data_IF_854055417614
#
_entry.id   IF_854055417614
#
_cell.length_a   1.000
_cell.length_b   1.000
_cell.length_c   1.000
_cell.angle_alpha   90.00
_cell.angle_beta   90.00
_cell.angle_gamma   90.00
#
_symmetry.space_group_name_H-M   'P 1'
#
loop_
_entity.id
_entity.type
_entity.pdbx_description
1 polymer ?
#
# COMPACT_ATOMS: atom_id res chain seq x y z
N UNK A 1 -22.19 -44.11 15.23
CA UNK A 1 -22.80 -42.60 15.12
C UNK A 1 -22.81 -43.05 13.19
N UNK A 2 -23.93 -42.69 12.64
CA UNK A 2 -23.94 -42.80 10.87
C UNK A 2 -23.54 -41.24 10.59
N UNK A 3 -22.81 -41.18 9.48
CA UNK A 3 -22.38 -40.06 8.96
C UNK A 3 -22.91 -40.04 8.08
N UNK A 4 -23.85 -39.13 7.72
CA UNK A 4 -24.88 -38.33 7.10
C UNK A 4 -23.91 -37.87 5.61
N UNK A 5 -23.57 -39.03 4.66
CA UNK A 5 -22.59 -38.29 3.59
C UNK A 5 -23.13 -37.36 2.65
N UNK A 6 -24.53 -36.84 3.32
CA UNK A 6 -25.58 -35.59 2.14
C UNK A 6 -25.05 -34.42 3.06
N UNK A 7 -25.03 -34.36 4.59
CA UNK A 7 -24.56 -33.08 5.28
C UNK A 7 -22.84 -32.72 4.79
N UNK A 8 -21.78 -33.38 4.74
CA UNK A 8 -20.58 -33.78 4.17
C UNK A 8 -20.76 -32.97 2.78
N UNK A 9 -21.51 -32.82 1.81
CA UNK A 9 -21.75 -32.50 0.60
C UNK A 9 -22.34 -31.26 0.33
N UNK A 10 -23.70 -31.25 1.46
CA UNK A 10 -23.81 -29.50 1.31
C UNK A 10 -23.11 -28.28 2.16
N UNK A 11 -21.95 -29.44 2.79
CA UNK A 11 -20.85 -28.11 3.37
C UNK A 11 -19.86 -28.01 2.64
N UNK A 12 -19.62 -29.05 1.97
CA UNK A 12 -18.59 -28.69 0.78
C UNK A 12 -18.80 -27.71 -0.47
N UNK A 13 -20.47 -27.77 -0.54
CA UNK A 13 -20.52 -26.56 -2.12
C UNK A 13 -20.50 -25.32 -1.39
N UNK A 14 -21.27 -24.94 -0.19
CA UNK A 14 -21.31 -23.81 0.79
C UNK A 14 -19.92 -23.19 0.97
N UNK A 15 -18.30 -23.84 1.05
CA UNK A 15 -17.53 -23.57 1.45
C UNK A 15 -16.94 -22.65 -0.12
N UNK A 16 -17.40 -23.61 -1.19
CA UNK A 16 -17.03 -23.48 -2.59
C UNK A 16 -17.62 -22.06 -2.90
N UNK A 17 -18.94 -22.14 -2.84
CA UNK A 17 -19.52 -20.54 -2.96
C UNK A 17 -19.13 -18.88 -2.37
N UNK A 18 -17.97 -19.38 -1.57
CA UNK A 18 -17.49 -18.13 -0.60
C UNK A 18 -15.91 -17.70 -1.23
N UNK A 19 -15.70 -18.56 -2.28
CA UNK A 19 -14.58 -17.86 -3.37
C UNK A 19 -14.41 -16.78 -4.27
N UNK A 20 -15.10 -15.82 -3.50
CA UNK A 20 -14.96 -14.35 -4.78
C UNK A 20 -13.63 -14.34 -5.25
N UNK A 21 -13.04 -14.83 -6.13
CA UNK A 21 -11.52 -14.48 -6.37
C UNK A 21 -11.79 -12.86 -6.81
N UNK A 22 -10.61 -12.30 -6.16
CA UNK A 22 -10.47 -10.61 -6.14
C UNK A 22 -9.69 -10.66 -7.14
N UNK A 23 -10.45 -10.88 -8.48
CA UNK A 23 -9.65 -10.24 -9.69
C UNK A 23 -9.67 -8.77 -9.85
N UNK A 24 -8.20 -7.89 -9.92
CA UNK A 24 -8.12 -6.73 -10.26
C UNK A 24 -8.12 -6.05 -11.31
N UNK A 25 -8.97 -5.20 -11.56
CA UNK A 25 -10.56 -4.08 -11.85
C UNK A 25 -9.39 -3.36 -12.72
N UNK A 26 -10.09 -3.57 -14.20
CA UNK A 26 -9.27 -2.66 -15.27
C UNK A 26 -10.11 -1.42 -15.17
N UNK A 27 -9.65 -0.12 -15.26
CA UNK A 27 -10.71 0.88 -15.26
C UNK A 27 -9.95 1.84 -16.65
N UNK A 28 -10.88 2.36 -17.96
CA UNK A 28 -10.42 2.88 -18.98
C UNK A 28 -11.35 4.44 -18.16
N UNK A 29 -10.01 5.16 -18.45
CA UNK A 29 -10.24 6.81 -17.88
C UNK A 29 -10.64 7.09 -18.82
N UNK A 30 -12.20 7.96 -18.70
CA UNK A 30 -13.44 7.93 -19.47
C UNK A 30 -13.95 7.74 -19.91
N UNK A 31 -14.11 6.22 -19.85
CA UNK A 31 -14.84 5.18 -20.44
C UNK A 31 -14.75 5.05 -21.99
N UNK A 32 -15.18 5.21 -23.10
CA UNK A 32 -15.56 5.44 -24.60
C UNK A 32 -15.09 6.66 -25.24
N UNK A 33 -14.93 7.87 -24.06
CA UNK A 33 -14.04 8.63 -24.51
C UNK A 33 -12.85 8.79 -24.15
N UNK A 34 -12.52 8.23 -23.76
CA UNK A 34 -10.89 8.22 -23.17
C UNK A 34 -10.09 9.49 -22.25
N UNK A 35 -9.39 9.44 -22.68
CA UNK A 35 -8.10 11.02 -22.16
C UNK A 35 -8.74 11.89 -22.98
N UNK A 36 -9.49 12.77 -22.78
CA UNK A 36 -9.75 13.96 -23.93
C UNK A 36 -10.42 15.13 -22.81
N UNK A 37 -9.91 16.33 -24.06
CA UNK A 37 -10.44 17.42 -23.17
C UNK A 37 -12.06 17.34 -23.26
N UNK A 38 -12.49 18.93 -21.76
CA UNK A 38 -13.64 19.21 -21.31
C UNK A 38 -14.79 17.83 -20.98
N UNK A 39 -13.66 16.95 -20.41
CA UNK A 39 -14.53 15.71 -19.74
C UNK A 39 -14.54 15.79 -18.49
N UNK A 40 -15.31 15.80 -17.49
CA UNK A 40 -15.62 15.43 -16.14
C UNK A 40 -15.25 14.24 -15.63
N UNK A 41 -13.77 14.35 -15.48
CA UNK A 41 -12.91 12.73 -14.80
C UNK A 41 -13.58 12.61 -13.30
N UNK A 42 -13.30 13.85 -12.36
CA UNK A 42 -14.10 13.82 -11.32
C UNK A 42 -15.00 12.79 -11.37
N UNK A 43 -16.19 13.31 -11.57
CA UNK A 43 -17.45 12.81 -11.86
C UNK A 43 -17.49 11.46 -12.72
N UNK A 44 -16.75 11.51 -13.63
CA UNK A 44 -16.52 9.94 -14.16
C UNK A 44 -15.74 8.86 -12.75
N UNK A 45 -14.66 9.45 -12.35
CA UNK A 45 -14.61 8.73 -11.16
C UNK A 45 -15.24 8.51 -9.73
N UNK A 46 -16.13 9.61 -9.14
CA UNK A 46 -17.51 9.35 -8.69
C UNK A 46 -17.92 7.32 -8.68
N UNK A 47 -18.52 7.85 -7.03
CA UNK A 47 -18.92 5.88 -7.47
C UNK A 47 -18.10 4.53 -7.14
N UNK A 48 -16.85 5.20 -8.01
CA UNK A 48 -16.31 3.61 -8.16
C UNK A 48 -15.49 3.91 -7.47
N UNK A 49 -14.96 2.20 -6.85
CA UNK A 49 -14.05 2.08 -5.88
C UNK A 49 -13.16 1.29 -6.99
N UNK A 50 -11.83 2.02 -6.73
CA UNK A 50 -9.99 1.75 -6.60
C UNK A 50 -9.75 0.57 -5.51
N UNK A 51 -9.39 -0.40 -5.57
CA UNK A 51 -8.38 -0.94 -4.35
C UNK A 51 -6.93 -0.93 -5.51
N UNK A 52 -6.14 -1.43 -4.37
CA UNK A 52 -4.63 -2.13 -4.75
C UNK A 52 -4.48 -3.59 -5.62
N UNK A 53 -4.14 -3.14 -6.87
CA UNK A 53 -4.00 -4.37 -7.80
C UNK A 53 -4.49 -3.92 -9.24
N UNK A 54 -5.79 -2.65 -8.91
CA UNK A 54 -6.59 -2.50 -10.28
C UNK A 54 -5.25 -1.25 -11.32
N UNK A 55 -6.09 -1.45 -11.75
CA UNK A 55 -5.39 -0.74 -13.31
C UNK A 55 -6.22 0.09 -14.10
N UNK A 56 -5.43 1.80 -14.25
CA UNK A 56 -6.25 2.29 -14.72
C UNK A 56 -5.40 2.43 -16.14
N UNK A 57 -6.08 2.64 -17.16
CA UNK A 57 -6.14 2.69 -19.03
C UNK A 57 -6.28 3.99 -19.09
N UNK A 58 -5.35 4.91 -20.05
CA UNK A 58 -4.95 6.27 -20.31
C UNK A 58 -5.08 5.68 -21.97
N UNK A 59 -6.27 6.29 -22.85
CA UNK A 59 -6.08 6.00 -24.12
C UNK A 59 -6.61 7.43 -24.69
N UNK A 60 -5.80 7.70 -25.78
CA UNK A 60 -5.92 8.96 -26.25
C UNK A 60 -4.94 8.73 -27.63
N UNK A 61 -5.23 9.55 -28.69
CA UNK A 61 -3.98 9.84 -29.79
C UNK A 61 -3.02 10.27 -29.36
N UNK A 62 -1.97 9.22 -29.75
CA UNK A 62 -0.20 9.51 -29.30
C UNK A 62 0.28 10.77 -29.96
N UNK A 63 0.95 11.83 -29.06
CA UNK A 63 1.27 12.95 -30.03
C UNK A 63 0.16 14.08 -29.25
N UNK A 64 -1.06 13.85 -28.97
CA UNK A 64 -1.72 14.78 -28.76
C UNK A 64 -1.81 15.01 -27.63
N UNK A 65 -2.14 14.34 -26.61
CA UNK A 65 -1.96 13.97 -25.13
C UNK A 65 -0.44 13.21 -24.67
N UNK A 66 -0.67 13.51 -23.06
CA UNK A 66 0.15 12.57 -21.93
C UNK A 66 -0.44 12.37 -20.81
N UNK A 67 0.17 11.16 -19.97
CA UNK A 67 -0.58 11.26 -18.65
C UNK A 67 0.61 11.51 -17.97
N UNK A 68 0.83 12.53 -17.16
CA UNK A 68 1.78 12.52 -15.72
C UNK A 68 1.42 12.20 -14.31
N UNK A 69 2.04 11.63 -13.56
CA UNK A 69 1.55 10.90 -11.99
C UNK A 69 2.06 12.01 -11.24
N UNK A 70 1.08 12.66 -10.78
CA UNK A 70 1.80 13.73 -10.04
C UNK A 70 1.29 14.29 -8.65
N UNK A 71 1.84 14.87 -7.94
CA UNK A 71 1.37 14.85 -6.32
C UNK A 71 0.06 15.96 -6.68
N UNK A 72 -0.96 16.66 -5.15
CA UNK A 72 -1.95 17.19 -4.83
C UNK A 72 -1.71 18.32 -5.29
N UNK A 73 -0.49 19.49 -5.09
CA UNK A 73 -0.36 21.00 -5.17
C UNK A 73 0.14 20.71 -6.94
N UNK A 74 0.82 19.79 -7.31
CA UNK A 74 1.03 19.96 -8.45
C UNK A 74 -0.57 19.37 -9.18
N UNK A 75 -1.09 19.20 -9.25
CA UNK A 75 -2.56 18.65 -9.73
C UNK A 75 -3.05 20.12 -9.50
N UNK A 76 -3.19 20.42 -8.21
CA UNK A 76 -3.91 22.18 -8.61
C UNK A 76 -3.34 22.92 -9.06
N UNK A 77 -1.95 23.21 -9.62
CA UNK A 77 -1.68 24.26 -9.85
C UNK A 77 -1.30 24.03 -11.38
N UNK A 78 -1.88 22.60 -11.97
CA UNK A 78 -1.13 22.31 -13.19
C UNK A 78 -0.11 22.48 -13.55
N UNK A 79 0.98 22.44 -12.68
CA UNK A 79 2.48 22.25 -13.17
C UNK A 79 2.94 21.81 -13.87
N UNK A 80 3.43 21.37 -14.73
CA UNK A 80 3.58 20.76 -15.72
C UNK A 80 5.37 19.99 -14.99
N UNK A 81 5.10 18.91 -15.39
CA UNK A 81 6.78 18.12 -14.82
C UNK A 81 7.71 18.03 -16.11
N UNK A 82 9.13 17.98 -15.97
CA UNK A 82 9.95 17.50 -17.33
C UNK A 82 9.23 16.53 -18.18
N UNK A 83 9.04 16.72 -19.62
CA UNK A 83 8.48 15.79 -20.68
C UNK A 83 8.88 14.60 -20.47
N UNK A 84 10.35 13.92 -20.36
CA UNK A 84 10.70 12.78 -19.86
C UNK A 84 10.13 11.88 -18.67
N UNK A 85 9.41 12.59 -18.07
CA UNK A 85 8.46 12.00 -16.82
C UNK A 85 6.80 11.60 -17.29
N UNK A 86 6.99 12.30 -18.67
CA UNK A 86 5.73 11.66 -19.21
C UNK A 86 5.33 10.38 -19.83
N UNK A 87 4.00 9.73 -19.74
CA UNK A 87 3.60 8.85 -20.48
C UNK A 87 3.17 9.44 -21.68
N UNK A 88 3.20 8.63 -22.83
CA UNK A 88 3.47 8.78 -23.89
C UNK A 88 2.48 8.17 -25.50
N UNK A 89 2.58 6.57 -24.77
CA UNK A 89 1.89 6.00 -25.82
C UNK A 89 0.90 5.87 -26.55
N UNK A 90 -0.02 6.24 -25.97
CA UNK A 90 -1.69 6.67 -26.33
C UNK A 90 -2.41 5.56 -25.67
N UNK A 91 -1.60 4.20 -25.19
CA UNK A 91 -2.54 3.72 -24.51
C UNK A 91 -1.87 2.78 -23.44
N UNK A 92 -1.67 4.27 -21.96
CA UNK A 92 -0.92 4.25 -20.90
C UNK A 92 -1.89 3.15 -20.03
N UNK A 93 -0.72 2.06 -19.22
CA UNK A 93 -1.19 1.14 -18.17
C UNK A 93 -0.70 1.69 -17.08
N UNK A 94 -1.28 1.87 -16.24
CA UNK A 94 -0.72 2.10 -14.79
C UNK A 94 -1.43 1.34 -13.56
N UNK A 95 -0.46 0.40 -12.92
CA UNK A 95 -1.43 -0.25 -11.93
C UNK A 95 -1.18 0.44 -10.53
N UNK A 96 -2.58 0.41 -9.93
CA UNK A 96 -3.00 0.94 -8.30
C UNK A 96 -1.96 -0.02 -7.42
N UNK A 97 -0.86 0.20 -7.22
CA UNK A 97 0.40 -0.74 -6.56
C UNK A 97 -0.24 -0.33 -4.60
N UNK A 98 -0.32 0.99 -4.71
CA UNK A 98 -0.29 1.57 -3.31
C UNK A 98 -1.53 2.06 -3.20
N UNK A 99 -2.45 1.73 -1.70
CA UNK A 99 -3.63 2.77 -1.45
C UNK A 99 -2.85 4.16 -1.12
N UNK A 100 -4.18 5.27 -1.31
CA UNK A 100 -4.04 6.60 -1.14
C UNK A 100 -4.49 7.44 -2.29
N UNK A 101 -4.24 8.40 -2.48
CA UNK A 101 -4.74 9.59 -3.28
C UNK A 101 -3.70 9.44 -4.43
N UNK A 102 -4.00 9.41 -5.56
CA UNK A 102 -3.08 9.11 -6.60
C UNK A 102 -3.89 10.61 -7.99
N UNK A 103 -2.98 11.11 -8.34
CA UNK A 103 -3.29 12.39 -9.16
C UNK A 103 -2.54 12.38 -10.29
N UNK A 104 -3.24 12.69 -11.73
CA UNK A 104 -2.85 12.39 -12.92
C UNK A 104 -3.38 13.56 -13.83
N UNK A 105 -2.46 14.08 -14.61
CA UNK A 105 -2.78 15.37 -15.67
C UNK A 105 -2.17 15.18 -17.00
N UNK A 106 -2.63 16.04 -18.05
CA UNK A 106 -2.06 16.02 -19.34
C UNK A 106 -1.35 17.30 -19.27
N UNK A 107 -0.47 17.03 -19.74
CA UNK A 107 0.90 18.61 -19.70
C UNK A 107 0.85 18.87 -21.18
N UNK A 108 0.15 18.53 -21.87
CA UNK A 108 0.27 19.70 -23.50
C UNK A 108 -0.42 20.91 -22.83
N UNK A 109 0.12 22.13 -23.43
CA UNK A 109 -0.30 23.23 -23.39
C UNK A 109 -1.06 23.66 -22.30
N UNK A 110 -2.53 24.03 -22.66
CA UNK A 110 -3.05 24.39 -21.58
C UNK A 110 -4.63 23.40 -21.09
N UNK A 111 -4.01 21.86 -21.29
CA UNK A 111 -4.94 21.13 -21.33
C UNK A 111 -5.31 20.62 -19.90
N UNK A 112 -4.54 20.60 -18.63
CA UNK A 112 -5.43 20.36 -17.29
C UNK A 112 -5.82 21.53 -16.84
N UNK A 113 -4.73 22.62 -17.21
CA UNK A 113 -5.52 23.99 -16.88
C UNK A 113 -7.25 24.42 -17.49
N UNK A 114 -7.10 24.58 -18.54
CA UNK A 114 -8.05 24.85 -19.39
C UNK A 114 -9.43 23.69 -19.23
N UNK A 115 -8.68 22.94 -20.06
CA UNK A 115 -9.10 22.03 -20.51
C UNK A 115 -9.76 20.96 -20.18
N UNK A 116 -9.09 20.76 -18.59
CA UNK A 116 -9.93 19.70 -17.37
C UNK A 116 -8.98 18.35 -17.66
N UNK A 117 -8.26 18.19 -18.24
CA UNK A 117 -7.42 16.94 -18.21
C UNK A 117 -6.66 16.55 -17.35
N UNK A 118 -7.64 16.37 -16.04
CA UNK A 118 -6.98 15.73 -14.76
C UNK A 118 -7.72 15.37 -13.78
N UNK A 119 -7.33 13.92 -13.12
CA UNK A 119 -8.25 12.88 -12.80
C UNK A 119 -7.52 12.85 -10.94
N UNK A 120 -8.04 12.62 -9.87
CA UNK A 120 -8.11 12.15 -9.44
C UNK A 120 -8.76 11.06 -8.09
N UNK A 121 -7.95 10.09 -7.48
CA UNK A 121 -8.54 9.23 -7.19
C UNK A 121 -8.55 9.13 -5.97
N UNK A 122 -8.97 8.11 -5.42
CA UNK A 122 -8.40 7.73 -3.59
C UNK A 122 -8.85 6.23 -3.80
N UNK A 123 -7.62 5.23 -3.58
CA UNK A 123 -7.35 4.03 -3.75
C UNK A 123 -7.03 3.04 -2.28
N UNK A 124 -8.21 2.23 -2.51
CA UNK A 124 -8.27 2.03 -1.06
C UNK A 124 -7.56 0.53 -1.34
N UNK A 125 -7.12 -0.02 -0.20
CA UNK A 125 -5.88 -1.64 0.33
C UNK A 125 -7.28 -2.45 -0.11
N UNK A 126 -6.57 -3.77 -0.75
CA UNK A 126 -7.06 -4.68 -1.49
C UNK A 126 -8.11 -5.37 -0.19
N UNK A 127 -9.44 -5.59 -0.29
CA UNK A 127 -10.10 -6.37 0.64
C UNK A 127 -9.87 -7.99 0.73
N UNK A 128 -9.10 -8.40 1.23
CA UNK A 128 -8.52 -9.60 1.26
C UNK A 128 -9.85 -10.82 1.86
N UNK A 129 -10.40 -11.63 0.93
CA UNK A 129 -11.53 -12.02 1.35
C UNK A 129 -11.13 -12.44 2.78
N UNK A 130 -12.30 -13.05 3.77
CA UNK A 130 -12.48 -12.65 5.15
C UNK A 130 -11.98 -14.46 5.19
N UNK A 131 -11.06 -14.37 6.31
CA UNK A 131 -10.86 -16.08 6.33
C UNK A 131 -11.23 -16.11 7.70
N UNK A 132 -12.02 -17.49 7.87
CA UNK A 132 -13.30 -17.89 8.15
C UNK A 132 -13.10 -17.19 10.06
N UNK A 133 -13.73 -16.53 10.56
CA UNK A 133 -13.72 -16.25 11.87
C UNK A 133 -13.26 -16.81 13.01
N UNK A 134 -12.44 -16.72 13.30
CA UNK A 134 -11.52 -16.89 14.58
C UNK A 134 -11.58 -15.28 15.29
N UNK A 135 -12.54 -15.61 16.51
CA UNK A 135 -12.67 -13.97 16.99
C UNK A 135 -12.44 -13.12 17.23
N UNK A 136 -12.90 -11.72 17.27
CA UNK A 136 -12.56 -10.43 16.97
C UNK A 136 -11.26 -9.81 16.81
N UNK A 137 -10.22 -9.59 15.99
CA UNK A 137 -9.02 -9.56 16.47
C UNK A 137 -8.94 -8.74 17.26
N UNK A 138 -7.76 -8.86 17.90
CA UNK A 138 -7.05 -7.76 19.02
C UNK A 138 -7.35 -6.23 17.98
N UNK A 139 -7.62 -5.39 18.29
CA UNK A 139 -7.47 -3.72 18.12
C UNK A 139 -5.72 -3.74 17.44
N UNK A 140 -5.67 -3.80 16.85
CA UNK A 140 -3.79 -3.64 16.43
C UNK A 140 -3.37 -2.89 17.21
N UNK A 141 -2.14 -3.20 17.40
CA UNK A 141 -1.39 -1.87 18.05
C UNK A 141 -0.76 -0.97 17.03
N UNK A 142 -0.74 0.62 17.90
CA UNK A 142 -0.51 1.32 17.08
C UNK A 142 0.89 1.37 17.73
N UNK A 143 1.90 1.58 16.60
CA UNK A 143 3.20 2.16 17.04
C UNK A 143 3.65 3.33 16.13
N UNK A 144 4.08 4.42 17.49
CA UNK A 144 4.47 5.66 16.55
C UNK A 144 6.23 5.52 16.30
N UNK A 145 6.13 6.00 15.28
CA UNK A 145 7.76 5.46 14.62
C UNK A 145 8.38 6.58 15.28
N UNK A 146 9.75 5.58 15.77
CA UNK A 146 10.38 6.78 16.25
C UNK A 146 10.36 7.39 17.98
N UNK A 147 9.07 7.33 18.45
CA UNK A 147 8.43 7.66 19.52
C UNK A 147 7.88 8.88 19.49
N UNK A 148 8.56 9.56 20.53
CA UNK A 148 8.34 10.89 21.06
C UNK A 148 9.13 11.46 20.05
N UNK A 149 10.48 11.40 19.19
CA UNK A 149 11.33 11.76 18.36
C UNK A 149 10.51 11.63 17.13
N UNK A 150 9.78 10.77 16.60
CA UNK A 150 8.92 11.03 15.63
C UNK A 150 9.58 10.57 14.45
N UNK A 151 9.50 10.96 13.21
CA UNK A 151 10.04 10.56 11.98
C UNK A 151 10.92 12.01 11.81
N UNK A 152 12.48 11.87 12.35
CA UNK A 152 13.33 12.66 12.16
C UNK A 152 14.61 12.39 11.24
N UNK A 153 15.68 13.17 11.17
CA UNK A 153 16.89 12.76 11.00
C UNK A 153 17.47 12.13 12.39
N UNK A 154 19.02 11.79 12.11
CA UNK A 154 19.59 11.28 13.58
C UNK A 154 19.34 10.20 14.23
N UNK A 155 18.41 9.53 13.75
CA UNK A 155 17.47 8.21 15.30
C UNK A 155 18.09 7.33 14.35
N UNK A 156 17.75 5.96 14.78
CA UNK A 156 18.47 4.66 14.95
C UNK A 156 17.09 4.00 14.82
N UNK A 157 16.20 3.91 13.51
CA UNK A 157 15.09 3.27 13.64
C UNK A 157 14.57 2.26 13.68
N UNK A 158 16.24 1.14 13.46
CA UNK A 158 16.50 -0.22 13.27
C UNK A 158 16.69 -0.49 14.90
N UNK A 159 16.91 0.18 15.62
CA UNK A 159 17.01 0.43 17.12
C UNK A 159 15.94 0.50 17.75
N UNK A 160 15.65 1.25 17.38
CA UNK A 160 13.93 1.33 17.90
C UNK A 160 12.76 0.17 17.13
N UNK A 161 12.87 -0.16 16.43
CA UNK A 161 12.34 -1.82 15.55
C UNK A 161 12.66 -2.79 16.50
N UNK A 162 14.14 -2.92 17.10
CA UNK A 162 14.69 -4.20 17.99
C UNK A 162 13.51 -4.51 19.10
N UNK A 163 13.29 -5.86 19.23
CA UNK A 163 12.79 -6.21 20.76
C UNK A 163 10.67 -5.55 20.10
N UNK A 164 10.52 -5.53 19.22
CA UNK A 164 8.63 -4.87 18.82
C UNK A 164 8.38 -5.77 18.07
N UNK A 165 7.48 -6.75 18.57
CA UNK A 165 6.78 -7.70 17.84
C UNK A 165 5.67 -6.82 16.56
N UNK A 166 5.80 -6.90 15.34
CA UNK A 166 4.81 -6.27 14.63
C UNK A 166 4.15 -7.55 14.44
N UNK A 167 2.77 -7.54 14.32
CA UNK A 167 1.73 -8.37 13.87
C UNK A 167 0.87 -7.66 12.82
N UNK A 168 0.20 -8.74 11.84
CA UNK A 168 -0.82 -8.61 10.85
C UNK A 168 -2.15 -7.43 11.49
N UNK A 169 -1.99 -6.55 11.25
CA UNK A 169 -3.09 -5.81 12.05
C UNK A 169 -2.96 -4.09 12.31
N UNK A 170 -1.71 -4.60 13.11
CA UNK A 170 -0.85 -2.98 13.31
C UNK A 170 -0.56 -2.04 12.69
N UNK A 171 -0.77 -1.31 13.41
CA UNK A 171 -0.29 0.04 12.69
C UNK A 171 1.28 1.13 12.81
N UNK A 172 1.29 1.44 12.25
CA UNK A 172 2.89 2.02 11.92
C UNK A 172 2.80 3.73 12.12
N UNK A 173 2.28 5.03 13.08
CA UNK A 173 2.10 5.93 12.56
C UNK A 173 3.49 6.38 13.08
N UNK A 174 3.58 7.83 11.42
CA UNK A 174 4.78 8.73 11.14
C UNK A 174 4.10 10.16 11.65
N UNK A 175 5.04 10.64 12.55
CA UNK A 175 4.69 11.76 12.76
C UNK A 175 6.05 12.97 12.67
N UNK A 176 5.72 13.71 11.76
CA UNK A 176 6.55 14.67 11.05
C UNK A 176 6.17 15.95 10.17
N UNK A 177 7.12 17.08 10.42
CA UNK A 177 6.92 18.40 10.65
C UNK A 177 6.22 18.30 8.86
N UNK A 178 5.01 19.22 8.45
CA UNK A 178 4.58 18.77 6.92
C UNK A 178 5.45 19.92 6.33
N UNK A 179 6.07 18.89 5.23
CA UNK A 179 6.42 19.55 3.89
C UNK A 179 8.08 19.18 4.24
N UNK A 180 8.78 18.97 5.31
CA UNK A 180 9.78 18.52 5.69
C UNK A 180 10.40 16.94 5.47
N UNK A 181 9.97 16.21 5.61
CA UNK A 181 9.78 14.67 5.29
C UNK A 181 8.47 14.21 4.75
N UNK A 182 8.94 12.82 4.16
CA UNK A 182 7.90 12.22 3.60
C UNK A 182 8.10 10.63 3.93
N UNK A 183 6.52 9.99 3.28
CA UNK A 183 7.13 8.61 4.08
C UNK A 183 7.01 7.64 2.68
N UNK A 184 7.51 6.53 2.05
CA UNK A 184 7.60 5.92 1.25
C UNK A 184 7.75 4.05 1.71
N UNK A 185 6.55 3.59 1.04
CA UNK A 185 6.85 2.49 1.32
C UNK A 185 7.53 2.02 0.08
N UNK A 186 8.71 1.01 0.33
CA UNK A 186 9.76 0.32 -0.88
C UNK A 186 9.63 -0.89 -0.79
N UNK A 187 10.66 -1.60 -1.74
CA UNK A 187 10.81 -3.07 -1.36
C UNK A 187 12.76 -2.88 -0.94
N UNK A 188 12.89 -4.13 -0.94
CA UNK A 188 14.81 -3.90 0.05
C UNK A 188 15.73 -3.70 -0.64
N UNK A 189 15.53 -4.13 -2.03
CA UNK A 189 16.47 -3.26 -3.18
C UNK A 189 16.67 -1.76 -3.15
N UNK A 190 15.55 -1.00 -3.37
CA UNK A 190 15.07 0.15 -3.03
C UNK A 190 15.41 0.81 -1.47
N UNK A 191 15.07 0.13 -0.54
CA UNK A 191 15.44 0.82 0.71
C UNK A 191 16.86 0.71 0.96
N UNK A 192 17.93 -0.45 0.46
CA UNK A 192 19.14 -0.84 0.42
C UNK A 192 19.61 0.27 0.00
N UNK A 193 19.76 0.74 -1.76
CA UNK A 193 19.97 1.79 -2.37
C UNK A 193 19.66 2.97 -2.16
N UNK A 194 18.52 3.54 -1.38
CA UNK A 194 17.78 4.68 -1.02
C UNK A 194 17.00 5.29 -2.44
N UNK A 195 17.04 4.51 -3.21
CA UNK A 195 16.03 4.69 -4.59
C UNK A 195 14.68 5.32 -4.39
N UNK A 196 14.42 6.47 -4.61
CA UNK A 196 13.32 7.34 -3.79
C UNK A 196 12.31 6.93 -5.41
N UNK A 197 11.11 6.37 -4.96
CA UNK A 197 9.92 6.57 -5.98
C UNK A 197 9.50 7.74 -6.24
N UNK A 198 8.65 7.51 -7.61
CA UNK A 198 8.11 9.11 -7.94
C UNK A 198 7.44 9.84 -6.97
N UNK A 199 7.87 10.90 -7.10
CA UNK A 199 7.67 11.89 -5.57
C UNK A 199 5.82 11.32 -5.27
N UNK A 200 5.18 11.19 -5.72
CA UNK A 200 3.40 11.15 -5.67
C UNK A 200 2.96 9.80 -4.94
N UNK A 201 4.01 8.95 -5.33
CA UNK A 201 3.82 7.77 -4.37
C UNK A 201 4.25 7.83 -2.79
N UNK A 202 4.90 9.06 -2.44
CA UNK A 202 5.27 9.52 -0.88
C UNK A 202 3.67 9.86 -0.54
N UNK A 203 3.69 9.60 0.39
CA UNK A 203 2.94 10.03 1.81
C UNK A 203 3.44 11.32 2.26
N UNK A 204 2.01 12.45 3.09
CA UNK A 204 2.94 13.45 2.49
C UNK A 204 2.00 14.81 3.82
N UNK A 205 1.38 14.16 4.60
CA UNK A 205 0.39 14.20 5.50
C UNK A 205 1.07 15.09 6.68
N UNK A 206 2.15 14.95 7.53
CA UNK A 206 2.86 15.11 8.47
C UNK A 206 2.21 14.01 9.72
N UNK A 207 1.53 12.81 9.70
CA UNK A 207 0.76 12.52 10.39
C UNK A 207 0.33 10.71 9.71
N UNK A 208 1.26 10.08 9.02
CA UNK A 208 0.72 9.30 8.10
C UNK A 208 0.34 7.90 9.12
N UNK A 209 -0.19 7.20 8.65
CA UNK A 209 -0.64 5.63 9.65
C UNK A 209 -0.49 4.50 8.49
N UNK A 210 -0.40 3.60 8.65
CA UNK A 210 -0.06 2.65 7.66
C UNK A 210 -0.53 1.61 8.19
N UNK A 211 -1.23 0.73 8.08
CA UNK A 211 -1.99 -0.71 8.48
C UNK A 211 -0.72 -1.54 8.06
N UNK A 212 -0.30 -2.62 8.84
CA UNK A 212 0.37 -3.99 8.29
C UNK A 212 -0.68 -4.94 8.04
N UNK A 213 -1.26 -4.34 6.77
CA UNK A 213 -2.10 -5.62 6.28
C UNK A 213 -1.67 -6.76 5.98
N UNK A 214 -0.08 -7.11 5.77
CA UNK A 214 0.30 -8.61 5.23
C UNK A 214 1.24 -8.82 6.02
N UNK A 215 1.94 -10.14 6.56
CA UNK A 215 2.97 -10.33 7.07
C UNK A 215 4.64 -10.52 5.65
N UNK A 216 5.27 -10.23 6.33
CA UNK A 216 6.51 -10.78 5.57
C UNK A 216 7.39 -8.97 5.99
N UNK A 217 8.49 -8.79 5.53
CA UNK A 217 9.30 -7.12 5.74
C UNK A 217 8.71 -6.37 4.59
N UNK A 218 8.69 -5.23 5.98
CA UNK A 218 8.15 -3.88 4.79
C UNK A 218 9.83 -2.86 5.35
N UNK A 219 9.62 -2.15 4.08
CA UNK A 219 10.54 -0.87 4.15
C UNK A 219 10.36 0.22 3.93
N UNK A 220 10.25 1.21 4.35
CA UNK A 220 9.97 2.92 4.37
C UNK A 220 11.18 3.38 4.21
N UNK A 221 10.78 4.92 3.32
CA UNK A 221 11.93 5.39 3.30
C UNK A 221 11.32 7.16 3.40
N UNK A 222 12.26 7.40 3.89
CA UNK A 222 12.05 9.42 3.83
C UNK A 222 12.88 9.76 2.17
N UNK A 223 12.25 10.43 1.21
CA UNK A 223 12.96 10.45 -0.53
C UNK A 223 13.01 12.11 -0.46
N UNK A 224 13.25 12.94 0.81
CA UNK A 224 13.27 14.23 0.60
C UNK A 224 15.54 14.27 0.43
N UNK A 225 15.74 14.77 -0.17
CA UNK A 225 16.86 14.81 -0.56
C UNK A 225 17.78 13.41 -0.24
N UNK A 226 19.10 13.74 0.22
CA UNK A 226 19.71 12.68 0.98
C UNK A 226 19.18 12.53 2.26
N UNK A 227 17.89 12.40 2.72
CA UNK A 227 17.48 11.72 4.11
C UNK A 227 17.19 10.11 4.06
N UNK A 228 17.19 10.00 3.33
CA UNK A 228 17.23 8.03 3.29
C UNK A 228 19.23 7.79 3.47
N UNK A 229 19.98 8.25 3.09
CA UNK A 229 21.45 7.90 2.68
C UNK A 229 21.79 7.99 4.21
N UNK A 230 21.05 9.36 4.96
CA UNK A 230 21.42 9.75 6.36
C UNK A 230 20.74 9.23 7.37
N UNK A 231 19.99 7.71 7.03
CA UNK A 231 19.48 7.20 7.94
C UNK A 231 17.91 7.10 8.30
N UNK A 232 17.35 8.09 7.38
CA UNK A 232 15.83 8.29 7.77
C UNK A 232 15.09 7.04 6.55
N UNK A 233 15.05 5.61 7.50
CA UNK A 233 14.79 4.82 6.74
C UNK A 233 14.53 3.56 8.04
N UNK A 234 13.66 3.05 8.08
CA UNK A 234 13.18 1.45 8.95
C UNK A 234 12.29 0.68 7.89
N UNK A 235 13.25 -0.72 8.33
CA UNK A 235 12.62 -1.83 7.80
C UNK A 235 11.85 -2.65 9.04
N UNK A 236 10.87 -3.37 8.92
CA UNK A 236 10.36 -4.11 10.23
C UNK A 236 9.93 -5.59 9.40
N UNK A 237 9.96 -6.77 10.19
CA UNK A 237 9.46 -7.41 10.00
C UNK A 237 7.88 -8.16 10.24
N UNK A 238 7.23 -8.58 9.48
CA UNK A 238 5.71 -8.55 10.06
C UNK A 238 5.20 -9.98 10.34
N UNK A 239 4.67 -10.04 11.72
CA UNK A 239 4.17 -11.97 11.34
C UNK A 239 2.82 -11.97 11.48
N UNK A 240 2.28 -13.12 10.52
CA UNK A 240 0.95 -13.60 10.86
C UNK A 240 -0.06 -13.17 12.16
N UNK A 241 -0.85 -13.26 12.68
CA UNK A 241 -1.94 -12.70 13.68
C UNK A 241 -1.82 -14.32 14.45
N UNK A 242 -2.09 -15.14 13.33
CA UNK A 242 -1.96 -16.60 14.21
C UNK A 242 -1.17 -17.41 15.10
N UNK A 243 0.09 -16.55 14.99
CA UNK A 243 1.24 -16.87 16.04
C UNK A 243 0.86 -16.94 17.15
N UNK A 244 0.10 -16.21 17.42
CA UNK A 244 -0.52 -15.74 18.97
C UNK A 244 -1.68 -16.86 19.46
N UNK A 245 -2.31 -17.82 18.88
CA UNK A 245 -2.84 -18.54 18.92
C UNK A 245 -2.91 -20.02 19.96
N UNK A 246 -1.10 -20.10 19.41
CA UNK A 246 -0.52 -21.08 20.26
C UNK A 246 1.08 -21.53 20.29
N UNK A 247 1.15 -20.64 21.71
CA UNK A 247 2.50 -20.50 22.41
C UNK A 247 3.02 -21.94 22.02
N UNK A 248 4.33 -22.29 21.53
CA UNK A 248 4.88 -23.47 21.59
C UNK A 248 5.30 -23.87 22.90
N UNK A 249 4.31 -25.27 23.05
CA UNK A 249 4.66 -25.91 24.73
C UNK A 249 5.72 -25.92 25.17
N UNK A 250 6.02 -25.22 26.49
CA UNK A 250 7.06 -25.07 27.43
C UNK A 250 8.01 -26.54 26.84
N UNK A 251 9.29 -26.24 26.65
CA UNK A 251 10.23 -27.12 26.81
C UNK A 251 10.79 -28.00 27.54
N UNK A 252 9.52 -28.92 27.85
CA UNK A 252 10.05 -30.17 28.85
C UNK A 252 11.73 -30.78 29.02
N UNK A 253 12.24 -30.03 29.63
CA UNK A 253 13.84 -30.88 29.69
C UNK A 253 13.70 -31.84 30.00
N UNK A 254 13.78 -33.05 29.19
CA UNK A 254 13.96 -34.73 29.71
C UNK A 254 15.06 -34.56 30.90
N UNK A 255 14.09 -35.05 31.51
CA UNK A 255 15.22 -35.82 33.00
C UNK A 255 16.19 -36.99 32.49
N UNK A 256 16.95 -37.14 32.52
CA UNK A 256 17.57 -38.05 32.49
C UNK A 256 17.84 -38.68 33.45
N UNK A 257 16.97 -40.31 32.68
CA UNK A 257 16.32 -41.42 33.55
C UNK A 257 18.19 -42.14 34.17
N UNK A 258 18.10 -42.73 35.32
CA UNK A 258 19.61 -42.58 35.54
C UNK A 258 19.49 -44.03 35.69
N UNK A 259 19.99 -45.08 35.51
CA UNK A 259 20.32 -46.32 35.23
C UNK A 259 19.83 -47.09 36.49
N UNK A 260 19.59 -48.29 36.40
CA UNK A 260 19.01 -49.02 37.35
C UNK A 260 20.19 -49.87 38.06
N UNK A 261 20.02 -49.78 39.59
CA UNK A 261 21.15 -50.46 40.12
C UNK A 261 20.55 -51.99 40.93
N UNK A 262 21.44 -52.91 40.17
CA UNK A 262 21.20 -54.13 40.61
C UNK A 262 21.23 -54.59 41.95
#
# INVERSE_FOLDING_TARGET
MATNKWSIIFLIAIVAALATSVSAKVFIVGDHKGWTLNFDYQAWANGKKFVVGDKLVFQYAAGKHNVFRVNGTVFQQCMIPPAIEALTSGYDVITLATPGRKWYICGVGKHCELGGMKLFINVLPQSMPPVPSVSPPPSGKVFVVGDDKGWTLNFDYQAWATGKEFVVGDRLAFRYPMGKHNVFGVNGTSFQQCTIPSSNEARTSGYDVITLATPGRKWYICGVGKHCEMGMKLFINVVPQSAYAYPPPPYHRTRKLAPPKF
#
